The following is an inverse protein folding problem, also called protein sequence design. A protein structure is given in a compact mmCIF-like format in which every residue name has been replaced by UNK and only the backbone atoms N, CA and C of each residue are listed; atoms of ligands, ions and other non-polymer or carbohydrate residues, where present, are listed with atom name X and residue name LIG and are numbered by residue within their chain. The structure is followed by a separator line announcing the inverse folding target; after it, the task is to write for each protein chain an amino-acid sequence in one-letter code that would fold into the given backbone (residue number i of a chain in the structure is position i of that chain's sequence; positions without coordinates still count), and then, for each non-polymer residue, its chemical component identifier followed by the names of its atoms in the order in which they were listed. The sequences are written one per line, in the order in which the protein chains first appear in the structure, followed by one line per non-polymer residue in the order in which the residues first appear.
data_IF_546889126916
#
_entry.id   IF_546889126916
#
_cell.length_a   1.000
_cell.length_b   1.000
_cell.length_c   1.000
_cell.angle_alpha   90.00
_cell.angle_beta   90.00
_cell.angle_gamma   90.00
#
_symmetry.space_group_name_H-M   'P 1'
#
loop_
_entity.id
_entity.type
_entity.pdbx_description
1 polymer ?
#
# COMPACT_ATOMS: atom_id res chain seq x y z
N UNK A 1 18.29 15.39 0.58
CA UNK A 1 17.33 14.37 -0.47
C UNK A 1 16.57 13.74 1.21
N UNK A 2 15.27 13.15 0.67
CA UNK A 2 14.53 12.84 0.91
C UNK A 2 14.39 11.17 1.00
N UNK A 3 14.41 10.53 2.00
CA UNK A 3 14.42 9.25 2.29
C UNK A 3 13.03 8.94 2.84
N UNK A 4 12.57 7.36 2.58
CA UNK A 4 11.00 7.30 3.09
C UNK A 4 11.35 5.27 3.12
N UNK A 5 10.24 5.13 4.41
CA UNK A 5 10.69 4.02 4.92
C UNK A 5 9.48 3.24 5.19
N UNK A 6 9.29 2.45 4.07
CA UNK A 6 7.28 1.87 3.83
C UNK A 6 7.49 0.78 5.12
N UNK A 7 7.28 0.77 6.41
CA UNK A 7 6.85 -0.18 7.23
C UNK A 7 6.25 -0.81 7.39
N UNK A 8 5.91 -1.68 8.43
CA UNK A 8 5.11 -3.49 8.27
C UNK A 8 3.52 -3.19 8.32
N UNK A 9 3.22 -3.63 6.58
CA UNK A 9 1.82 -3.18 6.26
C UNK A 9 1.01 -4.72 5.67
N UNK A 10 -0.17 -4.73 5.59
CA UNK A 10 -0.70 -6.32 5.58
C UNK A 10 -0.10 -6.58 3.39
N UNK A 11 0.48 -7.20 3.12
CA UNK A 11 0.59 -7.41 1.92
C UNK A 11 -0.64 -8.19 0.95
N UNK A 12 -0.20 -7.63 -0.17
CA UNK A 12 -1.22 -7.92 -1.45
C UNK A 12 -1.80 -9.31 -1.46
N UNK A 13 -1.58 -10.29 -0.89
CA UNK A 13 -1.83 -11.53 -1.19
C UNK A 13 -2.87 -11.28 0.67
N UNK A 14 -3.10 -11.09 0.98
CA UNK A 14 -4.09 -11.12 2.10
C UNK A 14 -4.81 -9.63 2.28
N UNK A 15 -4.38 -8.84 1.19
CA UNK A 15 -5.18 -7.50 1.25
C UNK A 15 -6.40 -7.70 0.35
N UNK A 16 -6.81 -8.22 0.75
CA UNK A 16 -8.62 -7.99 -0.25
C UNK A 16 -9.71 -6.79 -0.25
N UNK A 17 -10.22 -6.21 -0.85
CA UNK A 17 -10.63 -4.84 -1.03
C UNK A 17 -12.22 -4.95 -2.00
N UNK A 18 -13.01 -4.20 -1.92
CA UNK A 18 -14.20 -4.08 -3.09
C UNK A 18 -13.61 -3.07 -4.00
N UNK A 19 -14.36 -3.13 -5.05
CA UNK A 19 -13.79 -2.55 -6.43
C UNK A 19 -14.08 -0.70 -6.24
N UNK A 20 -14.73 -0.42 -5.04
CA UNK A 20 -14.80 1.21 -4.60
C UNK A 20 -13.40 1.45 -4.08
N UNK A 21 -12.72 0.56 -3.99
CA UNK A 21 -11.25 0.99 -3.59
C UNK A 21 -10.41 1.39 -4.63
N UNK A 22 -10.46 0.18 -5.13
CA UNK A 22 -9.51 0.49 -6.92
C UNK A 22 -10.34 2.16 -7.50
N UNK A 23 -11.39 2.05 -7.93
CA UNK A 23 -12.38 3.45 -8.31
C UNK A 23 -11.58 4.53 -7.22
N UNK A 24 -11.52 4.39 -5.74
CA UNK A 24 -10.85 5.63 -5.00
C UNK A 24 -9.62 5.94 -5.37
N UNK A 25 -8.84 5.36 -5.52
CA UNK A 25 -7.28 5.16 -6.39
C UNK A 25 -7.31 5.56 -7.46
N UNK A 26 -8.53 5.31 -8.59
CA UNK A 26 -8.00 5.98 -10.15
C UNK A 26 -8.75 7.24 -9.95
N UNK A 27 -9.74 7.66 -9.31
CA UNK A 27 -10.09 9.03 -9.19
C UNK A 27 -9.50 9.82 -8.04
N UNK A 28 -8.30 9.33 -8.04
CA UNK A 28 -7.27 10.50 -6.96
C UNK A 28 -6.75 11.01 -7.64
N UNK A 29 -6.56 12.72 -8.05
CA UNK A 29 -6.18 13.34 -8.71
C UNK A 29 -4.20 13.89 -8.03
N UNK A 30 -3.99 14.06 -6.53
CA UNK A 30 -2.91 13.90 -6.09
C UNK A 30 -1.63 12.78 -6.52
N UNK A 31 -2.32 11.78 -7.14
CA UNK A 31 -1.44 10.30 -8.00
C UNK A 31 -0.61 11.03 -9.38
N UNK A 32 -0.56 12.05 -9.87
CA UNK A 32 -0.25 12.38 -11.16
C UNK A 32 0.40 13.72 -11.35
N UNK A 33 1.50 13.93 -11.22
CA UNK A 33 1.85 14.99 -12.43
C UNK A 33 2.72 14.20 -13.40
N UNK A 34 2.78 13.30 -13.96
CA UNK A 34 3.02 12.30 -15.23
C UNK A 34 1.48 12.26 -15.98
N UNK A 35 1.76 12.39 -17.35
CA UNK A 35 0.59 11.98 -17.85
C UNK A 35 -0.49 10.60 -17.45
N UNK A 36 -1.76 11.18 -16.87
CA UNK A 36 -2.47 10.50 -16.01
C UNK A 36 -2.97 9.16 -16.60
N UNK A 37 -2.52 8.89 -17.95
CA UNK A 37 -3.03 7.31 -18.22
C UNK A 37 -1.48 6.48 -17.70
N UNK A 38 -0.28 6.84 -17.76
CA UNK A 38 0.57 5.85 -17.31
C UNK A 38 0.25 5.45 -15.59
N UNK A 39 0.49 6.74 -15.17
CA UNK A 39 -0.30 6.36 -13.42
C UNK A 39 -1.16 5.65 -13.19
N UNK A 40 -2.10 5.56 -14.06
CA UNK A 40 -3.36 4.92 -13.56
C UNK A 40 -2.95 3.84 -14.71
N UNK A 41 -2.34 3.16 -15.11
CA UNK A 41 -2.56 1.83 -15.67
C UNK A 41 -1.22 1.16 -14.42
N UNK A 42 -0.14 1.92 -13.70
CA UNK A 42 0.13 1.40 -12.64
C UNK A 42 -0.25 1.06 -11.66
N UNK A 43 -1.70 2.07 -11.41
CA UNK A 43 -2.61 1.80 -10.37
C UNK A 43 -3.28 0.94 -10.45
N UNK A 44 -3.40 0.68 -11.63
CA UNK A 44 -4.52 -0.83 -11.63
C UNK A 44 -3.41 -2.30 -11.55
N UNK A 45 -2.15 -1.74 -12.35
CA UNK A 45 -1.00 -2.94 -12.03
C UNK A 45 -0.87 -3.46 -10.22
N UNK A 46 -1.41 -2.66 -9.39
CA UNK A 46 -1.76 -3.16 -7.84
C UNK A 46 -2.77 -3.48 -7.93
N UNK A 47 -3.90 -4.23 -8.90
CA UNK A 47 -4.88 -4.64 -8.08
C UNK A 47 -5.01 -5.94 -8.65
N UNK A 48 -5.52 -7.09 -8.27
CA UNK A 48 -5.37 -8.17 -9.07
C UNK A 48 -6.92 -8.46 -8.35
N UNK A 49 -7.38 -8.92 -10.17
CA UNK A 49 -8.89 -9.01 -9.82
C UNK A 49 -8.90 -10.60 -9.19
N UNK A 50 -9.65 -11.02 -8.01
CA UNK A 50 -9.76 -12.29 -7.43
C UNK A 50 -11.05 -12.83 -7.82
N UNK A 51 -12.68 -12.47 -7.42
CA UNK A 51 -13.41 -12.99 -7.87
C UNK A 51 -14.72 -11.69 -7.81
N UNK A 52 -15.74 -12.35 -8.77
CA UNK A 52 -16.86 -10.75 -9.09
C UNK A 52 -16.51 -9.49 -8.69
N UNK A 53 -16.50 -9.45 -7.44
CA UNK A 53 -16.07 -7.52 -6.79
C UNK A 53 -15.23 -7.41 -6.24
N UNK A 54 -14.44 -8.36 -5.66
CA UNK A 54 -13.02 -8.32 -4.78
C UNK A 54 -11.63 -8.45 -5.79
N UNK A 55 -10.14 -7.47 -4.99
CA UNK A 55 -9.20 -7.45 -5.75
C UNK A 55 -8.53 -7.58 -4.58
N UNK A 56 -7.64 -7.69 -4.55
CA UNK A 56 -6.17 -8.48 -3.95
C UNK A 56 -5.08 -6.55 -4.23
N UNK A 57 -5.04 -5.50 -3.24
CA UNK A 57 -4.59 -4.66 -3.49
C UNK A 57 -3.03 -4.64 -2.82
N UNK A 58 -2.42 -4.12 -3.53
CA UNK A 58 -0.71 -4.07 -3.06
C UNK A 58 -0.53 -2.55 -2.59
N UNK A 59 -0.69 -2.40 -1.67
CA UNK A 59 -0.45 -1.18 -0.71
C UNK A 59 0.76 -0.29 -0.76
N UNK A 60 1.78 -0.92 -0.94
CA UNK A 60 3.24 -1.05 -1.19
C UNK A 60 3.94 -0.51 -2.39
N UNK A 61 3.03 -1.30 -3.27
CA UNK A 61 2.82 -0.64 -4.88
C UNK A 61 2.29 0.82 -4.80
N UNK A 62 1.36 0.88 -4.51
CA UNK A 62 0.42 2.26 -4.47
C UNK A 62 1.15 3.72 -3.82
N UNK A 63 1.57 3.06 -2.39
CA UNK A 63 2.76 3.89 -1.96
C UNK A 63 3.33 4.61 -2.91
N UNK A 64 4.16 3.14 -3.36
CA UNK A 64 5.77 3.56 -4.23
C UNK A 64 5.38 4.60 -5.41
N UNK A 65 4.44 4.58 -5.74
CA UNK A 65 3.69 5.25 -7.01
C UNK A 65 3.55 6.35 -6.77
N UNK A 66 2.91 6.91 -5.55
CA UNK A 66 2.65 8.22 -5.22
C UNK A 66 3.73 9.02 -4.93
N UNK A 67 4.97 8.02 -4.05
CA UNK A 67 6.16 9.37 -3.71
C UNK A 67 6.72 9.31 -4.97
N UNK A 68 6.97 8.30 -6.21
CA UNK A 68 7.40 8.71 -7.23
C UNK A 68 6.96 9.64 -7.93
N UNK A 69 5.68 9.43 -8.05
CA UNK A 69 5.38 10.96 -8.29
C UNK A 69 5.34 12.37 -7.99
N UNK A 70 5.41 12.01 -6.29
CA UNK A 70 6.41 13.03 -5.68
C UNK A 70 7.65 13.59 -5.69
N UNK A 71 8.44 12.88 -6.95
CA UNK A 71 9.65 13.11 -7.29
C UNK A 71 10.78 11.99 -6.06
N UNK A 72 10.04 11.45 -5.27
CA UNK A 72 10.54 10.66 -4.47
C UNK A 72 11.55 9.25 -4.91
N UNK A 73 12.70 8.69 -4.48
CA UNK A 73 13.42 7.72 -5.42
C UNK A 73 13.89 6.96 -4.42
N UNK A 74 14.52 7.60 -3.47
CA UNK A 74 14.87 6.90 -2.24
C UNK A 74 13.90 6.04 -1.26
N UNK A 75 13.26 4.85 -1.83
CA UNK A 75 12.15 4.25 -1.11
C UNK A 75 12.92 2.90 -0.25
N UNK A 76 12.54 2.61 0.88
CA UNK A 76 13.06 1.35 1.56
C UNK A 76 12.13 0.21 2.36
N UNK A 77 12.24 -0.78 2.48
CA UNK A 77 11.16 -1.48 3.59
C UNK A 77 10.40 -1.89 2.45
N UNK A 78 9.12 -2.23 2.58
CA UNK A 78 7.99 -2.81 2.17
C UNK A 78 8.22 -4.34 1.99
N UNK A 79 8.37 -4.73 2.83
CA UNK A 79 9.30 -6.29 2.84
C UNK A 79 8.32 -7.40 3.88
N UNK A 80 7.54 -6.77 4.89
CA UNK A 80 6.66 -7.33 5.89
C UNK A 80 5.60 -7.45 5.27
N UNK A 81 4.74 -8.63 6.04
CA UNK A 81 3.21 -8.55 6.23
C UNK A 81 2.66 -8.66 7.54
N UNK A 82 1.93 -7.96 7.75
CA UNK A 82 1.42 -8.23 9.61
C UNK A 82 0.31 -9.39 9.49
N UNK A 83 -0.55 -9.64 8.36
CA UNK A 83 -1.36 -10.81 8.43
C UNK A 83 -0.65 -11.53 8.71
N UNK A 84 0.58 -12.29 7.92
CA UNK A 84 1.32 -13.26 7.66
C UNK A 84 2.10 -13.82 8.88
N UNK A 85 2.80 -12.87 9.54
CA UNK A 85 4.02 -12.88 10.24
C UNK A 85 3.25 -12.95 11.38
N UNK A 86 2.44 -13.41 12.58
CA UNK A 86 1.75 -13.76 13.37
C UNK A 86 2.18 -13.60 14.50
N UNK A 87 3.96 -14.40 14.22
CA UNK A 87 4.70 -14.34 15.37
C UNK A 87 5.24 -12.69 16.13
N UNK A 88 5.36 -11.91 14.96
CA UNK A 88 5.51 -10.48 15.00
C UNK A 88 4.88 -9.16 14.76
N UNK A 89 3.57 -9.39 14.45
CA UNK A 89 3.00 -8.71 14.08
C UNK A 89 0.88 -8.71 14.70
N UNK A 90 0.35 -7.99 15.26
CA UNK A 90 -0.71 -7.69 14.98
C UNK A 90 -1.23 -7.53 13.95
N UNK A 91 -2.73 -8.11 13.55
CA UNK A 91 -3.37 -7.91 12.27
C UNK A 91 -4.68 -7.80 12.89
N UNK A 92 -5.21 -6.89 12.53
CA UNK A 92 -6.68 -6.21 12.70
C UNK A 92 -7.06 -7.05 11.48
N UNK A 93 -7.20 -7.43 10.52
CA UNK A 93 -7.52 -8.20 9.26
C UNK A 93 -7.63 -9.92 9.81
N UNK A 94 -6.63 -10.28 10.43
CA UNK A 94 -6.15 -11.56 10.89
C UNK A 94 -7.12 -11.90 12.29
N UNK A 95 -6.98 -10.92 13.27
CA UNK A 95 -7.15 -10.99 14.73
C UNK A 95 -8.69 -10.39 15.14
N UNK A 96 -9.16 -9.30 14.53
CA UNK A 96 -10.31 -8.53 14.29
C UNK A 96 -9.63 -7.32 15.59
N UNK A 97 -10.20 -7.73 16.71
CA UNK A 97 -9.78 -6.96 17.98
C UNK A 97 -8.46 -7.50 18.81
N UNK A 98 -7.77 -6.41 18.34
CA UNK A 98 -6.02 -7.10 18.75
C UNK A 98 -5.41 -5.91 19.14
N UNK A 99 -4.02 -6.05 19.35
CA UNK A 99 -3.15 -4.09 19.60
C UNK A 99 -2.73 -3.88 18.65
N UNK A 100 -1.93 -2.66 18.55
CA UNK A 100 -1.13 -1.62 17.48
C UNK A 100 0.45 -1.97 17.91
N UNK A 101 1.10 -1.53 17.01
CA UNK A 101 2.56 -1.27 16.84
C UNK A 101 2.32 0.01 16.40
N UNK A 102 3.81 0.84 16.73
CA UNK A 102 4.06 2.33 16.33
C UNK A 102 5.70 2.13 15.81
N UNK A 103 5.75 3.15 14.61
CA UNK A 103 6.39 3.34 13.99
C UNK A 103 7.09 4.84 14.18
N UNK A 104 8.36 4.82 15.09
CA UNK A 104 8.83 6.32 15.04
C UNK A 104 10.20 6.19 14.80
N UNK A 105 10.27 7.47 14.44
CA UNK A 105 11.22 8.30 13.89
C UNK A 105 11.80 9.74 15.14
N UNK A 106 13.12 9.83 15.32
CA UNK A 106 13.18 11.62 15.70
C UNK A 106 14.73 11.78 15.22
N UNK A 107 15.03 13.10 15.57
CA UNK A 107 15.91 13.52 15.68
C UNK A 107 16.65 13.77 17.35
N UNK A 108 18.19 13.30 17.31
CA UNK A 108 18.78 13.51 18.39
C UNK A 108 19.51 14.80 19.08
#
# INVERSE_FOLDING_TARGET
ELMVYLGPAISQPHFEVGAEVLDAFLANDFLAKAPQQYVRRNIENCFIKKEAEHWQADIYGLAKIALHEQGVTQVFGAEYCTYADAQKFYSYRRDGQTGRMASLIWIS
#
